data_IF_804271748631
#
_entry.id   IF_804271748631
#
_cell.length_a   1.000
_cell.length_b   1.000
_cell.length_c   1.000
_cell.angle_alpha   90.00
_cell.angle_beta   90.00
_cell.angle_gamma   90.00
#
_symmetry.space_group_name_H-M   'P 1'
#
loop_
_entity.id
_entity.type
_entity.pdbx_description
1 polymer ?
#
# COMPACT_ATOMS: atom_id res chain seq x y z
N UNK A 1 16.04 9.72 3.73
CA UNK A 1 15.89 8.71 2.93
C UNK A 1 17.33 8.61 2.28
N UNK A 2 17.89 7.50 1.86
CA UNK A 2 19.27 7.27 1.42
C UNK A 2 19.23 7.75 -0.32
N UNK A 3 19.93 8.24 -0.44
CA UNK A 3 20.27 9.30 -1.70
C UNK A 3 20.94 7.04 -2.18
N UNK A 4 20.88 7.13 -3.90
CA UNK A 4 22.10 6.23 -4.33
C UNK A 4 20.93 5.55 -5.22
N UNK A 5 21.20 4.45 -5.86
CA UNK A 5 20.70 4.00 -7.00
C UNK A 5 19.54 4.08 -7.18
N UNK A 6 18.65 3.86 -6.60
CA UNK A 6 17.12 4.27 -6.37
C UNK A 6 16.96 5.84 -7.22
N UNK A 7 17.68 6.75 -6.47
CA UNK A 7 17.23 7.53 -7.59
C UNK A 7 17.98 8.06 -8.82
N UNK A 8 18.52 6.99 -9.52
CA UNK A 8 18.88 6.78 -10.89
C UNK A 8 18.10 5.93 -11.50
N UNK A 9 17.94 6.92 -12.77
CA UNK A 9 17.17 6.15 -13.63
C UNK A 9 15.69 6.55 -13.24
N UNK A 10 14.44 5.60 -13.48
CA UNK A 10 12.98 5.51 -12.83
C UNK A 10 13.28 6.30 -11.24
N UNK A 11 14.22 5.84 -10.59
CA UNK A 11 14.15 6.49 -9.15
C UNK A 11 13.80 8.03 -8.56
N UNK A 12 14.52 8.86 -9.53
CA UNK A 12 14.74 10.22 -9.84
C UNK A 12 13.47 10.93 -8.93
N UNK A 13 13.05 10.76 -9.56
CA UNK A 13 11.34 11.50 -9.29
C UNK A 13 10.67 11.58 -8.52
N UNK A 14 11.02 9.78 -8.13
CA UNK A 14 9.98 9.23 -6.93
C UNK A 14 11.01 9.67 -5.43
N UNK A 15 12.76 9.62 -5.77
CA UNK A 15 13.31 9.65 -4.50
C UNK A 15 13.51 11.45 -4.50
N UNK A 16 13.19 12.41 -5.25
CA UNK A 16 13.08 13.28 -5.02
C UNK A 16 11.56 14.09 -4.66
N UNK A 17 10.55 13.28 -4.70
CA UNK A 17 9.16 13.53 -4.03
C UNK A 17 9.16 12.84 -2.55
N UNK A 18 10.08 11.60 -2.31
CA UNK A 18 10.10 11.38 -1.33
C UNK A 18 11.32 12.09 0.02
N UNK A 19 11.93 12.58 -0.73
CA UNK A 19 13.14 13.38 -0.24
C UNK A 19 12.08 14.75 0.11
N UNK A 20 11.74 15.38 -0.36
CA UNK A 20 10.86 16.61 -0.53
C UNK A 20 9.78 16.36 0.80
N UNK A 21 9.25 14.79 0.69
CA UNK A 21 8.65 14.75 2.02
C UNK A 21 9.17 14.74 3.26
N UNK A 22 10.41 14.46 3.15
CA UNK A 22 11.13 14.12 4.61
C UNK A 22 11.61 15.58 5.04
N UNK A 23 11.76 16.32 3.99
CA UNK A 23 12.19 17.86 4.45
C UNK A 23 10.96 18.67 4.93
N UNK A 24 9.40 18.02 4.61
CA UNK A 24 8.26 18.86 4.96
C UNK A 24 8.38 18.33 6.43
N UNK A 25 8.81 17.02 7.02
CA UNK A 25 8.54 16.22 8.58
C UNK A 25 9.64 17.25 9.43
N UNK A 26 10.74 17.26 8.42
CA UNK A 26 11.43 18.22 9.39
C UNK A 26 11.57 19.74 9.69
N UNK A 27 10.92 20.13 8.92
CA UNK A 27 10.23 21.57 8.90
C UNK A 27 8.84 21.33 10.47
N UNK A 28 8.06 20.45 9.80
CA UNK A 28 7.08 19.90 11.07
C UNK A 28 7.78 18.58 11.84
N UNK A 29 7.29 19.02 12.61
CA UNK A 29 8.02 17.76 13.47
C UNK A 29 6.35 16.56 14.04
N UNK A 30 5.66 17.26 13.94
CA UNK A 30 4.36 16.52 13.85
C UNK A 30 3.57 15.94 12.79
N UNK A 31 4.07 16.30 11.79
CA UNK A 31 3.40 15.37 10.56
C UNK A 31 3.76 14.26 10.09
N UNK A 32 2.82 13.27 10.05
CA UNK A 32 2.76 12.37 9.87
C UNK A 32 2.63 11.84 8.14
N UNK A 33 3.53 11.20 7.57
CA UNK A 33 3.65 11.00 5.99
C UNK A 33 3.68 9.09 6.02
N UNK A 34 2.48 8.52 4.50
CA UNK A 34 2.47 7.41 5.18
C UNK A 34 2.26 7.55 2.89
N UNK A 35 2.22 6.38 3.41
CA UNK A 35 1.37 5.58 1.56
C UNK A 35 0.23 4.90 1.20
N UNK A 36 -0.79 5.13 0.50
CA UNK A 36 -1.73 4.54 -0.05
C UNK A 36 -1.45 3.51 -0.49
N UNK A 37 -2.22 2.14 -0.63
CA UNK A 37 -2.25 0.40 -1.76
C UNK A 37 -3.44 0.82 -2.25
N UNK A 38 -3.38 0.04 -3.07
CA UNK A 38 -4.92 -0.04 -3.78
C UNK A 38 -5.41 1.16 -4.71
N UNK A 39 -6.89 1.58 -4.04
CA UNK A 39 -7.41 2.89 -4.90
C UNK A 39 -8.42 2.26 -5.70
N UNK A 40 -8.93 2.72 -6.75
CA UNK A 40 -9.65 2.44 -7.44
C UNK A 40 -9.39 1.35 -8.70
N UNK A 41 -8.04 1.72 -9.40
CA UNK A 41 -7.70 1.24 -10.74
C UNK A 41 -6.82 -0.15 -9.90
N UNK A 42 -6.45 -0.45 -8.64
CA UNK A 42 -5.15 -1.14 -7.97
C UNK A 42 -5.68 -1.95 -6.88
N UNK A 43 -7.15 -2.22 -7.09
CA UNK A 43 -8.07 -3.16 -5.55
C UNK A 43 -7.99 -4.62 -6.00
N UNK A 44 -7.51 -4.94 -6.78
CA UNK A 44 -8.06 -6.26 -8.35
C UNK A 44 -7.49 -7.59 -7.22
N UNK A 45 -6.53 -7.66 -6.69
CA UNK A 45 -5.49 -8.45 -5.98
C UNK A 45 -5.57 -8.64 -4.65
N UNK A 46 -6.46 -7.60 -3.90
CA UNK A 46 -6.68 -7.96 -2.44
C UNK A 46 -7.30 -8.73 -2.15
N UNK A 47 -8.63 -9.22 -3.00
CA UNK A 47 -9.33 -10.36 -2.26
C UNK A 47 -8.39 -11.55 -1.94
N UNK A 48 -7.61 -11.60 -3.12
CA UNK A 48 -6.68 -13.20 -2.75
C UNK A 48 -5.88 -13.33 -1.84
N UNK A 49 -4.98 -11.87 -2.00
CA UNK A 49 -4.00 -11.38 -0.93
C UNK A 49 -4.74 -11.91 0.40
N UNK A 50 -5.72 -11.33 1.12
CA UNK A 50 -6.13 -10.96 2.21
C UNK A 50 -7.04 -12.42 2.48
N UNK A 51 -7.22 -13.45 1.21
CA UNK A 51 -7.38 -14.72 1.88
C UNK A 51 -6.64 -15.54 2.23
N UNK A 52 -5.41 -15.19 1.44
CA UNK A 52 -4.02 -16.47 1.85
C UNK A 52 -3.26 -16.04 3.30
N UNK A 53 -3.14 -16.86 4.34
CA UNK A 53 -2.08 -16.39 5.36
C UNK A 53 -0.66 -16.10 4.75
N UNK A 54 -0.28 -17.01 3.46
CA UNK A 54 1.08 -17.34 3.10
C UNK A 54 1.03 -15.39 2.24
N UNK A 55 0.31 -14.93 1.70
CA UNK A 55 0.46 -14.02 0.58
C UNK A 55 0.34 -12.80 1.38
N UNK A 56 -0.66 -12.60 2.88
CA UNK A 56 -0.67 -12.08 3.75
C UNK A 56 0.67 -11.47 4.39
N UNK A 57 0.82 -13.17 4.37
CA UNK A 57 2.96 -12.81 5.12
C UNK A 57 3.43 -12.00 4.39
N UNK A 58 3.74 -12.57 3.20
CA UNK A 58 4.53 -11.79 2.20
C UNK A 58 4.03 -10.32 1.83
N UNK A 59 3.07 -9.90 1.89
CA UNK A 59 3.03 -8.11 2.05
C UNK A 59 3.02 -7.59 2.85
N UNK A 60 2.50 -7.97 4.00
CA UNK A 60 3.09 -7.78 5.12
C UNK A 60 4.37 -7.19 5.27
N UNK A 61 5.60 -8.06 4.91
CA UNK A 61 6.91 -8.06 5.05
C UNK A 61 7.49 -6.65 4.16
N UNK A 62 6.91 -7.11 3.26
CA UNK A 62 7.43 -5.73 1.81
C UNK A 62 6.75 -4.48 2.28
N UNK A 63 5.41 -4.51 3.25
CA UNK A 63 5.05 -2.93 3.68
C UNK A 63 6.31 -3.05 4.66
N UNK A 64 6.37 -3.15 5.52
CA UNK A 64 7.62 -3.44 6.61
C UNK A 64 8.58 -3.04 6.23
N UNK A 65 9.45 -3.90 5.34
CA UNK A 65 10.12 -3.38 4.26
C UNK A 65 10.43 -1.45 3.75
N UNK A 66 9.29 -1.54 3.31
CA UNK A 66 9.34 -0.02 2.29
C UNK A 66 8.94 1.05 3.42
N UNK A 67 8.27 1.04 4.42
CA UNK A 67 7.90 1.99 5.68
C UNK A 67 9.70 1.96 6.09
N UNK A 68 10.46 0.71 6.81
CA UNK A 68 11.79 1.01 7.39
C UNK A 68 12.65 2.14 5.84
N UNK A 69 12.41 1.61 4.68
CA UNK A 69 13.24 2.04 3.71
C UNK A 69 12.93 3.44 3.51
N UNK A 70 11.91 3.63 3.60
CA UNK A 70 11.11 5.31 3.46
C UNK A 70 10.73 6.02 4.67
N UNK A 71 11.10 5.56 5.82
CA UNK A 71 11.08 5.85 6.98
C UNK A 71 9.66 6.94 7.23
N UNK A 72 8.70 6.20 6.49
CA UNK A 72 7.21 6.69 6.79
C UNK A 72 6.54 6.17 8.44
N UNK A 73 5.43 7.03 8.02
CA UNK A 73 4.46 6.53 9.68
C UNK A 73 3.48 5.71 9.41
N UNK A 74 3.28 5.65 8.49
CA UNK A 74 1.84 4.98 7.98
C UNK A 74 2.09 3.80 6.47
N UNK A 75 0.70 3.03 6.68
CA UNK A 75 0.40 2.71 5.16
C UNK A 75 -1.34 2.63 5.40
N UNK A 76 -1.81 3.09 4.25
CA UNK A 76 -3.40 3.23 4.30
C UNK A 76 -3.39 2.23 2.93
N UNK A 77 -4.73 1.04 3.49
CA UNK A 77 -5.26 0.34 2.46
C UNK A 77 -6.82 0.80 1.85
N UNK A 78 -6.05 1.02 1.00
CA UNK A 78 -7.51 1.73 0.09
C UNK A 78 -8.23 0.57 -0.33
N UNK A 79 -8.72 -0.22 -0.18
CA UNK A 79 -9.64 -1.49 -0.92
C UNK A 79 -10.46 -1.05 -1.73
N UNK A 80 -11.11 -0.70 -2.63
CA UNK A 80 -12.11 -0.23 -3.29
C UNK A 80 -13.00 -1.48 -4.48
N UNK A 81 -13.66 -2.46 -3.72
CA UNK A 81 -13.74 -2.24 -2.43
C UNK A 81 -14.25 -4.05 -1.86
N UNK A 82 -14.21 -4.12 -0.24
CA UNK A 82 -14.37 -5.77 -0.19
C UNK A 82 -15.49 -6.03 -0.60
N UNK A 83 -16.17 -7.06 -0.66
CA UNK A 83 -17.09 -7.78 -1.37
C UNK A 83 -18.00 -7.25 -2.47
N UNK A 84 -17.09 -6.33 -3.31
CA UNK A 84 -18.34 -5.80 -4.03
C UNK A 84 -17.34 -6.28 -5.58
N UNK A 85 -17.61 -7.10 -5.85
CA UNK A 85 -17.49 -7.08 -7.44
C UNK A 85 -17.62 -6.05 -8.61
N UNK A 86 -16.78 -5.54 -8.79
CA UNK A 86 -16.79 -4.34 -9.64
C UNK A 86 -15.85 -4.26 -11.22
N UNK A 87 -16.51 -3.83 -12.24
CA UNK A 87 -15.99 -4.18 -13.37
C UNK A 87 -14.78 -3.14 -13.53
N UNK A 88 -14.22 -3.43 -14.51
CA UNK A 88 -13.40 -2.26 -14.69
C UNK A 88 -13.54 -1.17 -15.32
N UNK A 89 -13.31 0.04 -15.09
CA UNK A 89 -13.66 1.42 -15.55
C UNK A 89 -12.47 1.97 -16.16
N UNK A 90 -12.52 1.24 -17.57
CA UNK A 90 -10.87 1.51 -18.30
C UNK A 90 -11.18 3.08 -19.24
N UNK A 91 -12.10 3.60 -18.59
CA UNK A 91 -12.31 5.20 -19.33
C UNK A 91 -11.78 5.83 -18.59
N UNK A 92 -11.40 6.00 -17.15
CA UNK A 92 -11.09 6.45 -15.99
C UNK A 92 -9.41 5.94 -16.08
N UNK A 93 -9.00 4.32 -16.52
CA UNK A 93 -7.91 4.15 -15.95
C UNK A 93 -8.03 2.71 -17.38
N UNK A 94 -7.01 2.85 -18.25
CA UNK A 94 -7.09 1.85 -19.48
C UNK A 94 -6.78 0.62 -18.87
N UNK A 95 -6.09 0.43 -17.56
CA UNK A 95 -5.03 -0.83 -17.06
C UNK A 95 -6.01 -1.31 -15.68
N UNK A 96 -7.29 -0.64 -15.33
CA UNK A 96 -8.16 -1.35 -14.40
C UNK A 96 -8.57 -2.63 -14.85
N UNK A 97 -8.42 -3.13 -13.68
CA UNK A 97 -9.08 -4.51 -13.70
C UNK A 97 -10.08 -5.18 -13.27
N UNK A 98 -10.70 -4.04 -12.41
CA UNK A 98 -11.81 -4.21 -11.64
C UNK A 98 -11.52 -5.23 -10.61
N UNK A 99 -12.26 -5.11 -9.53
CA UNK A 99 -12.33 -6.32 -8.63
C UNK A 99 -13.14 -7.85 -8.82
N UNK A 100 -12.60 -8.71 -9.92
CA UNK A 100 -13.73 -9.76 -10.30
C UNK A 100 -13.78 -10.66 -9.02
N UNK A 101 -12.46 -10.16 -8.66
CA UNK A 101 -12.38 -11.56 -7.23
C UNK A 101 -13.06 -11.58 -6.14
N UNK A 102 -13.95 -10.47 -6.20
CA UNK A 102 -14.47 -10.14 -4.59
C UNK A 102 -15.09 -11.31 -4.42
N UNK A 103 -15.44 -11.21 -2.77
CA UNK A 103 -15.97 -12.24 -2.46
C UNK A 103 -16.54 -12.03 -1.03
N UNK A 104 -17.54 -12.38 -0.19
CA UNK A 104 -18.30 -12.26 0.85
C UNK A 104 -17.07 -12.32 2.46
N UNK A 105 -16.14 -13.34 2.37
CA UNK A 105 -14.89 -13.22 2.84
C UNK A 105 -14.11 -12.28 3.39
N UNK A 106 -14.03 -11.57 1.88
CA UNK A 106 -13.52 -10.41 1.79
C UNK A 106 -13.49 -9.54 3.30
N UNK A 107 -14.46 -9.24 4.12
CA UNK A 107 -14.88 -8.31 5.26
C UNK A 107 -13.95 -8.57 5.86
N UNK A 108 -14.21 -10.51 6.51
CA UNK A 108 -13.38 -10.42 7.44
C UNK A 108 -12.01 -11.03 7.56
N UNK A 109 -11.42 -11.22 6.35
CA UNK A 109 -9.90 -11.42 5.24
C UNK A 109 -9.45 -10.27 5.65
N UNK A 110 -10.11 -8.99 4.94
CA UNK A 110 -9.71 -7.29 5.18
C UNK A 110 -9.37 -7.34 7.50
N UNK A 111 -9.90 -7.88 7.39
CA UNK A 111 -9.67 -7.39 8.90
C UNK A 111 -8.93 -8.24 9.42
N UNK A 112 -8.43 -9.45 8.76
CA UNK A 112 -7.58 -10.07 9.21
C UNK A 112 -6.15 -9.53 8.66
N UNK A 113 -6.39 -8.86 7.54
CA UNK A 113 -4.71 -8.06 6.83
C UNK A 113 -4.26 -6.72 8.01
N UNK A 114 -5.51 -6.18 8.51
CA UNK A 114 -5.17 -4.83 9.19
C UNK A 114 -4.88 -4.90 10.96
N UNK A 115 -4.93 -6.71 10.89
CA UNK A 115 -4.36 -6.59 12.13
C UNK A 115 -2.58 -7.35 11.71
N UNK A 116 -2.88 -8.10 10.91
CA UNK A 116 -1.17 -8.57 10.56
C UNK A 116 -0.50 -7.69 10.14
N UNK A 117 -1.22 -6.32 9.62
CA UNK A 117 0.12 -5.06 9.23
C UNK A 117 0.37 -3.83 10.41
N UNK A 118 -0.75 -4.01 11.45
CA UNK A 118 -0.66 -3.64 12.92
C UNK A 118 -0.02 -4.36 13.73
N UNK A 119 -0.02 -5.28 13.63
CA UNK A 119 1.15 -6.48 14.47
C UNK A 119 2.34 -6.28 14.15
N UNK A 120 3.09 -6.20 12.91
CA UNK A 120 4.20 -6.18 11.95
C UNK A 120 4.42 -4.56 12.43
N UNK A 121 3.84 -3.50 12.04
CA UNK A 121 4.49 -1.82 11.90
C UNK A 121 4.34 -1.58 13.24
N UNK A 122 3.80 -2.39 14.46
CA UNK A 122 3.78 -1.65 16.06
C UNK A 122 5.71 -2.08 16.29
N UNK A 123 6.04 -2.71 15.76
CA UNK A 123 7.55 -3.19 15.63
C UNK A 123 8.70 -2.54 15.18
N UNK A 124 8.19 -1.65 13.97
CA UNK A 124 9.32 -0.52 13.81
C UNK A 124 9.71 0.62 14.32
#
# INVERSE_FOLDING_TARGET
MPAGEAEVGWGNAASGLLNALQNLRGQNKNLKIGVSLGGWSKSGDFSEVAASPAKRKKLVENITKFLKYTNMDFVDIDWEYPADVREPDRVDNKNDEGTPNAKPEDKENYILLLKDIRAATLRI
#
